data_IF_239495084266
#
_entry.id   IF_239495084266
#
_cell.length_a   1.000
_cell.length_b   1.000
_cell.length_c   1.000
_cell.angle_alpha   90.00
_cell.angle_beta   90.00
_cell.angle_gamma   90.00
#
_symmetry.space_group_name_H-M   'P 1'
#
loop_
_entity.id
_entity.type
_entity.pdbx_description
1 polymer ?
#
# COMPACT_ATOMS: atom_id res chain seq x y z
N UNK A 1 10.95 -8.92 -34.14
CA UNK A 1 10.68 -9.01 -32.71
C UNK A 1 9.02 -7.87 -31.97
N UNK A 2 8.01 -7.97 -32.13
CA UNK A 2 7.14 -6.86 -31.54
C UNK A 2 7.54 -6.33 -30.63
N UNK A 3 7.57 -4.84 -30.90
CA UNK A 3 7.71 -3.86 -29.50
C UNK A 3 7.07 -4.34 -28.46
N UNK A 4 5.80 -5.31 -28.32
CA UNK A 4 5.28 -5.46 -27.20
C UNK A 4 5.88 -6.71 -26.28
N UNK A 5 6.77 -7.48 -27.39
CA UNK A 5 7.46 -8.39 -26.42
C UNK A 5 8.65 -7.80 -26.09
N UNK A 6 8.98 -6.99 -26.49
CA UNK A 6 10.07 -5.97 -25.97
C UNK A 6 10.16 -5.96 -24.36
N UNK A 7 8.66 -4.73 -24.11
CA UNK A 7 7.97 -4.23 -23.40
C UNK A 7 7.66 -5.08 -21.83
N UNK A 8 7.04 -6.67 -22.72
CA UNK A 8 6.68 -7.39 -21.54
C UNK A 8 7.79 -8.02 -20.73
N UNK A 9 9.32 -8.41 -21.60
CA UNK A 9 10.43 -8.94 -21.40
C UNK A 9 10.93 -7.86 -20.36
N UNK A 10 11.15 -6.79 -20.79
CA UNK A 10 11.68 -5.40 -19.92
C UNK A 10 10.59 -4.96 -18.26
N UNK A 11 9.76 -5.11 -18.51
CA UNK A 11 8.96 -4.93 -17.51
C UNK A 11 8.44 -5.77 -16.67
N UNK A 12 9.04 -7.35 -17.34
CA UNK A 12 9.51 -8.82 -16.44
C UNK A 12 10.84 -8.71 -15.58
N UNK A 13 11.98 -8.13 -16.03
CA UNK A 13 13.16 -7.57 -15.61
C UNK A 13 12.73 -6.70 -14.58
N UNK A 14 12.44 -6.22 -14.88
CA UNK A 14 12.41 -5.13 -13.26
C UNK A 14 11.51 -5.28 -12.44
N UNK A 15 10.78 -5.64 -12.96
CA UNK A 15 9.16 -6.38 -12.03
C UNK A 15 9.87 -7.60 -10.73
N UNK A 16 10.40 -8.46 -11.38
CA UNK A 16 11.29 -9.36 -10.54
C UNK A 16 12.59 -9.26 -9.78
N UNK A 17 13.05 -7.72 -10.05
CA UNK A 17 14.13 -7.30 -9.50
C UNK A 17 13.50 -6.13 -8.43
N UNK A 18 12.78 -5.74 -8.65
CA UNK A 18 11.34 -5.12 -7.49
C UNK A 18 11.08 -6.08 -6.47
N UNK A 19 10.42 -7.29 -6.95
CA UNK A 19 10.34 -8.33 -6.27
C UNK A 19 11.20 -9.08 -5.40
N UNK A 20 12.53 -9.05 -5.87
CA UNK A 20 13.81 -9.35 -5.08
C UNK A 20 13.59 -8.32 -3.63
N UNK A 21 13.70 -7.02 -4.20
CA UNK A 21 14.22 -5.82 -3.39
C UNK A 21 13.36 -6.25 -1.81
N UNK A 22 11.78 -6.17 -2.29
CA UNK A 22 10.67 -6.20 -1.49
C UNK A 22 10.54 -7.17 -0.26
N UNK A 23 11.00 -8.49 -1.12
CA UNK A 23 11.62 -10.04 -0.30
C UNK A 23 12.82 -9.77 0.34
N UNK A 24 13.59 -9.59 -0.16
CA UNK A 24 14.57 -8.85 1.15
C UNK A 24 14.26 -8.01 2.14
N UNK A 25 13.51 -6.83 2.29
CA UNK A 25 13.09 -6.14 3.21
C UNK A 25 12.38 -6.77 3.65
N UNK A 26 11.12 -7.93 3.68
CA UNK A 26 10.56 -8.37 4.09
C UNK A 26 11.47 -9.39 5.29
N UNK A 27 12.03 -10.39 4.65
CA UNK A 27 13.00 -10.83 5.34
C UNK A 27 13.69 -10.52 6.79
N UNK A 28 14.58 -9.17 6.31
CA UNK A 28 14.99 -8.08 7.07
C UNK A 28 14.03 -7.75 8.27
N UNK A 29 13.05 -7.56 7.90
CA UNK A 29 12.09 -7.05 8.76
C UNK A 29 11.62 -8.18 9.70
N UNK A 30 11.12 -9.46 9.76
CA UNK A 30 10.89 -10.42 10.22
C UNK A 30 12.27 -11.41 10.73
N UNK A 31 13.45 -10.84 10.07
CA UNK A 31 14.48 -11.31 11.54
C UNK A 31 15.30 -10.64 12.12
N UNK A 32 14.86 -9.08 12.15
CA UNK A 32 15.29 -8.17 13.16
C UNK A 32 13.78 -7.47 13.42
N UNK A 33 12.95 -8.46 13.99
CA UNK A 33 11.41 -8.38 14.73
C UNK A 33 11.65 -7.83 15.69
N UNK A 34 11.33 -6.55 16.50
CA UNK A 34 11.26 -6.02 17.92
C UNK A 34 9.98 -6.67 18.12
N UNK A 35 9.80 -7.38 19.41
CA UNK A 35 8.35 -7.64 19.91
C UNK A 35 7.60 -6.48 20.81
N UNK A 36 6.29 -6.16 20.89
CA UNK A 36 5.75 -5.45 21.88
C UNK A 36 6.92 -5.22 23.29
N UNK A 37 7.04 -6.08 23.89
CA UNK A 37 7.86 -6.20 24.96
C UNK A 37 9.17 -6.19 25.08
N UNK A 38 9.86 -5.72 23.65
CA UNK A 38 11.11 -5.36 24.10
C UNK A 38 11.02 -4.17 23.38
N UNK A 39 10.05 -3.49 22.64
CA UNK A 39 9.90 -2.17 22.84
C UNK A 39 9.66 -1.38 23.80
N UNK A 40 8.69 -1.80 24.79
CA UNK A 40 8.20 -1.38 26.02
C UNK A 40 9.35 -1.58 26.78
N UNK A 41 10.58 -2.39 27.28
CA UNK A 41 11.68 -2.09 27.90
C UNK A 41 12.70 -1.52 27.55
N UNK A 42 12.55 -1.24 26.07
CA UNK A 42 13.26 0.07 25.26
C UNK A 42 13.46 0.94 25.43
N UNK A 43 11.76 1.45 25.04
CA UNK A 43 11.67 2.78 24.88
C UNK A 43 10.06 3.70 25.50
N UNK A 44 9.62 2.58 26.30
CA UNK A 44 8.31 3.00 26.52
C UNK A 44 7.06 3.84 25.47
N UNK A 45 7.90 3.96 24.28
CA UNK A 45 6.88 4.59 22.98
C UNK A 45 5.97 3.64 22.12
N UNK A 46 5.15 2.66 22.38
CA UNK A 46 4.31 1.69 21.94
C UNK A 46 3.71 1.79 20.49
N UNK A 47 4.10 3.25 20.33
CA UNK A 47 3.73 4.07 18.58
C UNK A 47 4.75 3.48 17.57
N UNK A 48 5.53 2.92 18.36
CA UNK A 48 6.57 2.60 17.10
C UNK A 48 6.23 1.27 17.03
N UNK A 49 6.28 0.19 17.22
CA UNK A 49 5.31 -0.86 17.19
C UNK A 49 4.29 -0.93 15.94
N UNK A 50 3.32 -0.32 15.75
CA UNK A 50 2.24 0.15 15.03
C UNK A 50 3.16 0.85 13.89
N UNK A 51 4.43 1.65 13.82
CA UNK A 51 4.70 2.04 12.85
C UNK A 51 5.81 0.96 11.81
N UNK A 52 6.13 0.52 12.67
CA UNK A 52 6.78 -1.12 12.25
C UNK A 52 5.87 -2.11 11.29
N UNK A 53 4.83 -2.42 12.55
CA UNK A 53 4.08 -3.19 11.50
C UNK A 53 3.52 -2.40 9.87
N UNK A 54 3.51 -1.02 10.06
CA UNK A 54 3.27 -0.23 8.86
C UNK A 54 4.20 -0.52 7.79
N UNK A 55 5.28 -0.56 7.96
CA UNK A 55 6.32 -0.37 7.34
C UNK A 55 6.28 -1.88 6.77
N UNK A 56 6.01 -3.37 7.51
CA UNK A 56 6.40 -4.93 7.00
C UNK A 56 5.15 -4.70 5.81
N UNK A 57 4.06 -4.12 6.63
CA UNK A 57 2.76 -4.10 5.45
C UNK A 57 2.76 -3.22 4.53
N UNK A 58 3.26 -2.41 4.64
CA UNK A 58 4.26 -1.63 3.02
C UNK A 58 4.81 -2.35 1.91
N UNK A 59 5.53 -3.04 2.93
CA UNK A 59 6.71 -4.18 2.01
C UNK A 59 5.62 -5.43 0.99
N UNK A 60 5.00 -5.55 2.04
CA UNK A 60 4.28 -7.07 1.51
C UNK A 60 3.08 -7.12 0.99
N UNK A 61 2.45 -5.56 0.92
CA UNK A 61 1.59 -4.80 -0.35
C UNK A 61 2.23 -4.64 -1.41
N UNK A 62 3.37 -4.08 -1.57
CA UNK A 62 3.98 -3.79 -2.57
C UNK A 62 4.72 -5.14 -3.45
N UNK A 63 5.33 -6.63 -2.48
CA UNK A 63 5.52 -6.99 -2.95
C UNK A 63 4.65 -8.22 -3.91
N UNK A 64 2.92 -8.37 -2.83
CA UNK A 64 2.22 -8.65 -3.63
C UNK A 64 2.03 -8.22 -5.11
N UNK A 65 1.83 -6.85 -4.90
CA UNK A 65 1.44 -6.09 -6.28
C UNK A 65 2.39 -6.27 -7.23
N UNK A 66 3.58 -6.34 -7.28
CA UNK A 66 4.23 -7.03 -8.12
C UNK A 66 3.94 -8.43 -8.57
N UNK A 67 4.05 -8.67 -7.65
CA UNK A 67 3.39 -10.47 -8.06
C UNK A 67 2.38 -11.03 -9.20
N UNK A 68 1.28 -10.00 -8.27
CA UNK A 68 0.04 -9.75 -9.63
C UNK A 68 1.03 -9.20 -11.15
N UNK A 69 1.34 -7.96 -11.08
CA UNK A 69 1.90 -7.24 -12.51
C UNK A 69 2.67 -8.34 -13.22
N UNK A 70 3.76 -9.36 -12.13
CA UNK A 70 4.32 -10.36 -13.22
C UNK A 70 3.68 -11.34 -13.79
N UNK A 71 2.58 -11.81 -12.69
CA UNK A 71 1.53 -12.52 -13.51
C UNK A 71 0.41 -11.98 -14.61
N UNK A 72 0.27 -10.61 -15.24
CA UNK A 72 -0.21 -9.48 -16.27
C UNK A 72 0.90 -9.57 -17.78
N UNK A 73 2.00 -9.56 -16.64
CA UNK A 73 2.81 -9.57 -17.59
C UNK A 73 3.63 -11.01 -18.22
N UNK A 74 3.35 -11.77 -18.32
CA UNK A 74 3.36 -13.25 -18.74
C UNK A 74 1.95 -13.58 -18.94
N UNK A 75 0.77 -13.54 -18.29
CA UNK A 75 -0.63 -13.83 -19.20
C UNK A 75 -1.76 -12.63 -18.94
N UNK A 76 -1.80 -11.52 -20.02
CA UNK A 76 -2.32 -10.42 -19.58
C UNK A 76 -3.67 -10.77 -19.77
N UNK A 77 -4.32 -11.51 -19.71
CA UNK A 77 -5.99 -12.01 -19.35
C UNK A 77 -6.06 -11.71 -17.92
N UNK A 78 -5.06 -12.08 -16.98
CA UNK A 78 -5.00 -11.85 -15.93
C UNK A 78 -5.46 -10.25 -15.29
N UNK A 79 -5.15 -9.70 -16.20
CA UNK A 79 -5.22 -7.85 -15.73
C UNK A 79 -6.58 -7.50 -14.79
N UNK A 80 -7.71 -8.35 -14.78
CA UNK A 80 -9.40 -8.20 -14.13
C UNK A 80 -8.43 -8.12 -12.12
N UNK A 81 -7.81 -9.48 -12.22
CA UNK A 81 -7.40 -9.60 -10.83
C UNK A 81 -6.12 -8.77 -9.80
N UNK A 82 -5.63 -8.30 -10.49
CA UNK A 82 -4.66 -7.30 -10.44
C UNK A 82 -5.62 -6.16 -10.24
N UNK A 83 -6.33 -5.73 -11.13
CA UNK A 83 -7.12 -4.79 -10.57
C UNK A 83 -8.16 -4.81 -9.43
N UNK A 84 -8.81 -6.00 -9.11
CA UNK A 84 -9.54 -6.49 -8.14
C UNK A 84 -8.65 -6.13 -6.78
N UNK A 85 -7.38 -6.86 -7.02
CA UNK A 85 -6.80 -6.58 -5.45
C UNK A 85 -5.85 -5.06 -5.09
N UNK A 86 -6.19 -4.07 -6.32
CA UNK A 86 -5.88 -3.08 -6.07
C UNK A 86 -6.85 -2.57 -5.55
N UNK A 87 -7.93 -2.59 -5.88
CA UNK A 87 -9.47 -1.66 -5.78
C UNK A 87 -9.50 -2.09 -4.02
N UNK A 88 -9.51 -3.77 -3.94
CA UNK A 88 -9.60 -3.39 -2.73
C UNK A 88 -8.77 -3.18 -1.42
N UNK A 89 -7.36 -3.50 -1.95
CA UNK A 89 -6.13 -2.85 -1.19
C UNK A 89 -5.78 -1.20 -0.88
N UNK A 90 -6.42 -0.78 -2.37
CA UNK A 90 -6.41 0.69 -2.07
C UNK A 90 -6.51 1.51 -1.18
N UNK A 91 -7.98 1.09 -0.94
CA UNK A 91 -8.85 1.92 0.29
C UNK A 91 -8.62 1.12 1.74
N UNK A 92 -8.18 0.11 1.72
CA UNK A 92 -7.86 -0.30 3.02
C UNK A 92 -6.19 0.49 3.91
N UNK A 93 -5.23 0.13 2.36
CA UNK A 93 -3.80 0.83 2.65
C UNK A 93 -3.59 1.81 2.90
N UNK A 94 -4.98 3.13 2.30
CA UNK A 94 -5.25 4.58 2.59
C UNK A 94 -5.68 4.45 3.73
N UNK A 95 -6.56 3.88 4.60
CA UNK A 95 -6.56 4.07 5.55
C UNK A 95 -5.53 3.53 6.55
N UNK A 96 -5.41 2.70 6.30
CA UNK A 96 -3.88 2.13 7.28
C UNK A 96 -2.89 3.20 7.02
N UNK A 97 -2.53 3.84 6.37
CA UNK A 97 -1.34 4.65 6.17
C UNK A 97 -1.41 6.47 6.66
N UNK A 98 -3.42 6.12 7.18
CA UNK A 98 -3.79 7.79 7.49
C UNK A 98 -3.25 7.38 9.21
N UNK A 99 -3.82 6.25 9.28
CA UNK A 99 -3.75 5.37 11.19
C UNK A 99 -2.20 5.43 11.28
N UNK A 100 -1.25 5.02 10.44
CA UNK A 100 0.38 5.29 10.74
C UNK A 100 0.49 6.95 10.76
N UNK A 101 -0.18 7.98 9.97
CA UNK A 101 0.46 9.13 10.42
C UNK A 101 -0.21 9.54 11.65
N UNK A 102 -1.06 8.96 12.26
CA UNK A 102 -1.70 9.34 13.44
C UNK A 102 -0.60 9.25 14.85
N UNK A 103 0.10 7.67 14.64
CA UNK A 103 0.56 6.89 15.10
C UNK A 103 2.13 7.45 14.99
N UNK A 104 2.80 8.24 14.13
CA UNK A 104 3.76 9.00 13.90
C UNK A 104 3.98 10.29 14.50
N UNK A 105 3.08 10.50 14.87
CA UNK A 105 3.20 12.05 15.24
C UNK A 105 3.30 11.96 16.78
N UNK A 106 2.53 10.81 17.12
CA UNK A 106 2.59 10.68 18.87
C UNK A 106 3.67 9.95 18.73
N UNK A 107 4.23 9.36 18.00
CA UNK A 107 5.29 8.87 18.26
C UNK A 107 6.70 9.69 18.47
N UNK A 108 6.83 10.77 17.53
CA UNK A 108 7.83 12.05 17.66
C UNK A 108 7.46 12.92 19.20
N UNK A 109 6.14 13.05 18.91
CA UNK A 109 6.13 13.32 21.18
C UNK A 109 6.40 12.61 21.65
N UNK A 110 6.55 11.10 21.89
CA UNK A 110 6.86 10.70 23.05
C UNK A 110 8.60 10.26 23.17
N UNK A 111 9.26 10.23 21.79
CA UNK A 111 10.41 10.15 21.60
C UNK A 111 11.13 11.49 21.68
N UNK A 112 10.37 12.87 21.68
CA UNK A 112 10.97 13.72 22.40
C UNK A 112 11.49 13.91 23.99
N UNK A 113 10.96 13.44 24.64
CA UNK A 113 10.43 13.32 25.60
C UNK A 113 11.85 12.03 26.63
N UNK A 114 11.85 10.97 25.50
CA UNK A 114 12.96 9.79 26.04
C UNK A 114 13.96 9.59 25.17
N UNK A 115 15.10 10.71 24.87
CA UNK A 115 15.38 10.81 23.81
C UNK A 115 16.85 9.88 23.14
N UNK A 116 17.77 9.14 24.10
CA UNK A 116 18.42 8.25 23.73
C UNK A 116 17.82 6.91 23.64
N UNK A 117 16.66 6.72 23.11
CA UNK A 117 16.25 4.79 23.22
C UNK A 117 15.64 4.96 21.53
N UNK A 118 15.06 5.87 21.21
CA UNK A 118 14.46 5.85 19.82
C UNK A 118 15.37 5.62 18.28
N UNK A 119 16.11 6.60 18.61
CA UNK A 119 17.70 6.48 17.61
C UNK A 119 17.87 5.24 16.64
N UNK A 120 17.58 4.18 17.29
CA UNK A 120 17.69 2.31 16.73
C UNK A 120 16.55 2.45 15.54
N UNK A 121 15.39 3.35 15.60
CA UNK A 121 13.97 2.60 14.86
C UNK A 121 14.00 3.90 13.39
N UNK A 122 13.24 2.97 12.39
CA UNK A 122 13.79 3.83 11.21
C UNK A 122 13.19 5.18 10.74
N UNK A 123 11.71 5.32 11.58
CA UNK A 123 10.85 6.53 11.66
C UNK A 123 11.86 7.30 12.12
N UNK A 124 12.72 7.43 13.29
CA UNK A 124 13.55 8.36 13.81
C UNK A 124 14.88 8.73 13.65
N UNK A 125 15.22 7.44 12.84
CA UNK A 125 17.02 7.19 12.00
C UNK A 125 16.74 7.77 10.99
N UNK A 126 15.98 7.97 10.11
CA UNK A 126 15.13 8.41 9.18
C UNK A 126 13.92 9.12 8.61
N UNK A 127 13.49 10.40 9.29
CA UNK A 127 12.10 10.84 9.64
C UNK A 127 11.97 11.30 8.01
N UNK A 128 13.13 11.65 7.17
CA UNK A 128 13.21 12.36 5.64
C UNK A 128 12.20 10.95 4.64
N UNK A 129 13.15 10.15 4.71
CA UNK A 129 12.86 8.81 4.12
C UNK A 129 11.70 8.09 4.89
N UNK A 130 10.95 8.02 6.17
CA UNK A 130 9.90 7.83 6.31
C UNK A 130 8.60 8.27 6.21
N UNK A 131 9.19 9.66 6.04
CA UNK A 131 7.72 10.91 5.13
C UNK A 131 7.49 10.66 3.79
N UNK A 132 9.03 10.45 3.27
CA UNK A 132 8.51 9.92 1.54
C UNK A 132 7.97 8.44 1.60
N UNK A 133 7.93 8.10 2.56
CA UNK A 133 7.49 6.67 2.13
C UNK A 133 5.70 6.63 2.46
N UNK A 134 5.58 7.82 3.19
CA UNK A 134 4.15 7.90 3.50
C UNK A 134 3.85 8.56 2.34
N UNK A 135 4.34 9.74 2.02
CA UNK A 135 3.32 10.34 0.88
C UNK A 135 3.13 9.95 -0.56
N UNK A 136 4.13 9.25 -0.49
CA UNK A 136 3.93 7.94 -1.90
C UNK A 136 2.84 7.13 -1.32
N UNK A 137 2.90 6.16 -0.67
CA UNK A 137 2.09 5.04 -0.16
C UNK A 137 0.14 5.90 -0.05
N UNK A 138 0.14 7.38 0.40
CA UNK A 138 -1.10 8.35 0.64
C UNK A 138 -1.53 8.43 -1.22
N UNK A 139 -0.33 8.64 -1.84
CA UNK A 139 -0.80 9.25 -3.76
C UNK A 139 -1.16 7.72 -4.76
N UNK A 140 -0.45 7.09 -3.95
CA UNK A 140 -0.63 5.75 -5.21
C UNK A 140 -2.20 5.11 -4.33
N UNK A 141 -2.51 4.95 -3.13
CA UNK A 141 -3.40 4.53 -2.62
C UNK A 141 -4.72 5.55 -2.69
N UNK A 142 -4.53 6.52 -2.81
CA UNK A 142 -5.53 7.90 -2.94
C UNK A 142 -6.31 7.57 -4.68
N UNK A 143 -4.81 7.45 -5.27
CA UNK A 143 -5.14 7.26 -7.04
C UNK A 143 -6.06 5.99 -7.26
N UNK A 144 -5.99 5.05 -6.28
CA UNK A 144 -6.72 4.24 -6.86
C UNK A 144 -7.70 3.59 -5.58
N UNK A 145 -8.05 4.34 -4.91
CA UNK A 145 -9.00 4.89 -4.06
C UNK A 145 -10.22 5.53 -4.89
N UNK A 146 -10.12 6.89 -5.63
CA UNK A 146 -10.13 7.73 -6.13
C UNK A 146 -11.36 7.14 -7.54
N UNK A 147 -9.95 6.40 -8.51
CA UNK A 147 -10.35 5.42 -9.54
C UNK A 147 -11.41 4.75 -9.51
N UNK A 148 -11.11 3.62 -7.61
CA UNK A 148 -12.61 2.91 -8.07
C UNK A 148 -13.57 3.54 -7.87
N UNK A 149 -13.72 4.63 -7.16
CA UNK A 149 -14.91 5.49 -6.82
C UNK A 149 -15.46 6.01 -7.66
N UNK A 150 -14.80 6.46 -8.96
CA UNK A 150 -15.32 6.98 -10.25
C UNK A 150 -15.98 5.87 -10.87
N UNK A 151 -15.62 4.93 -10.80
CA UNK A 151 -16.10 3.53 -11.59
C UNK A 151 -17.69 3.16 -10.96
N UNK A 152 -17.66 3.06 -9.59
CA UNK A 152 -18.76 3.06 -8.46
C UNK A 152 -19.58 4.16 -9.34
N UNK A 153 -19.72 5.19 -9.21
CA UNK A 153 -20.55 6.52 -9.60
C UNK A 153 -20.66 6.20 -10.66
N UNK A 154 -20.08 5.45 -11.91
CA UNK A 154 -20.38 5.84 -12.94
C UNK A 154 -21.28 4.34 -13.24
N UNK A 155 -20.83 2.98 -12.65
CA UNK A 155 -22.06 2.25 -12.66
C UNK A 155 -23.17 2.31 -12.06
N UNK A 156 -23.27 3.25 -10.87
CA UNK A 156 -24.47 4.03 -10.34
C UNK A 156 -25.57 4.41 -11.10
N UNK A 157 -24.67 5.60 -11.77
CA UNK A 157 -25.59 6.28 -12.37
C UNK A 157 -26.08 5.80 -13.28
N UNK A 158 -25.40 4.36 -14.36
CA UNK A 158 -25.80 3.19 -15.71
C UNK A 158 -27.05 3.00 -14.65
N UNK A 159 -27.39 2.53 -13.58
CA UNK A 159 -27.88 1.73 -13.37
C UNK A 159 -29.55 2.71 -12.78
N UNK A 160 -29.48 3.76 -12.10
CA UNK A 160 -30.24 4.84 -11.74
C UNK A 160 -31.01 5.29 -13.42
N UNK A 161 -30.05 5.53 -14.45
CA UNK A 161 -30.78 5.85 -15.68
C UNK A 161 -31.38 4.24 -16.37
N UNK A 162 -31.11 3.86 -16.68
CA UNK A 162 -31.65 2.37 -17.37
C UNK A 162 -33.13 1.93 -16.21
N UNK A 163 -33.07 2.05 -14.93
CA UNK A 163 -34.19 1.98 -13.75
C UNK A 163 -35.14 2.98 -14.62
N UNK A 164 -34.51 4.11 -14.69
CA UNK A 164 -35.85 5.20 -15.00
C UNK A 164 -36.34 5.04 -16.48
N UNK A 165 -35.46 4.70 -17.61
CA UNK A 165 -35.96 4.36 -19.15
C UNK A 165 -37.02 3.39 -18.75
N UNK A 166 -36.66 2.37 -18.26
CA UNK A 166 -37.83 1.12 -17.83
C UNK A 166 -38.90 1.66 -17.49
N UNK A 167 -38.73 2.43 -16.15
CA UNK A 167 -40.02 2.88 -15.99
C UNK A 167 -40.88 3.76 -16.48
N UNK A 168 -40.51 4.92 -17.06
CA UNK A 168 -41.07 5.66 -18.48
C UNK A 168 -41.35 4.78 -19.65
N UNK A 169 -40.37 3.80 -19.93
CA UNK A 169 -41.26 3.01 -20.92
C UNK A 169 -42.61 2.15 -20.79
N UNK A 170 -42.69 1.70 -19.57
CA UNK A 170 -43.92 0.74 -18.93
C UNK A 170 -45.03 1.48 -18.57
N UNK A 171 -44.90 3.38 -18.31
CA UNK A 171 -46.00 3.89 -18.04
C UNK A 171 -46.29 4.84 -19.34
N UNK A 172 -46.05 4.83 -20.55
CA UNK A 172 -46.55 5.25 -22.21
C UNK A 172 -46.61 3.61 -23.55
#
# INVERSE_FOLDING_TARGET
MDSNKKIRIFGGVITLLAMAYYGYQIYLYLSNWYSLDDIQEDTACDEIFTLELWLLSQNIIWLTSLGFLMIVLIIPEFYKLLLCFLYLMGPVYLTWTFVAIGYYSWFLGCCNSEQDSCVDYYPYLSPAGFIALIIVSVVFSALITIYLLSIIIQTLWGYIRTRYQNYTDLYF
#
